data_IF_121152891198
#
_entry.id   IF_121152891198
#
_cell.length_a   1.000
_cell.length_b   1.000
_cell.length_c   1.000
_cell.angle_alpha   90.00
_cell.angle_beta   90.00
_cell.angle_gamma   90.00
#
_symmetry.space_group_name_H-M   'P 1'
#
loop_
_entity.id
_entity.type
_entity.pdbx_description
1 polymer ?
#
# COMPACT_ATOMS: atom_id res chain seq x y z
N UNK A 1 3.48 11.56 5.78
CA UNK A 1 4.23 11.13 6.57
C UNK A 1 3.45 9.82 7.02
N UNK A 2 4.09 8.72 6.93
CA UNK A 2 3.33 7.14 7.50
C UNK A 2 3.77 7.35 8.81
N UNK A 3 2.33 7.04 10.00
CA UNK A 3 2.68 6.94 11.43
C UNK A 3 2.58 5.41 11.52
N UNK A 4 2.63 4.62 12.68
CA UNK A 4 3.08 3.69 13.49
C UNK A 4 2.61 3.82 14.75
N UNK A 5 1.59 2.59 15.40
CA UNK A 5 1.59 2.32 16.67
C UNK A 5 1.48 1.13 16.70
N UNK A 6 1.87 0.95 18.15
CA UNK A 6 1.60 -0.55 18.51
C UNK A 6 0.21 -0.78 19.46
N UNK A 7 -0.47 -1.24 19.37
CA UNK A 7 -1.89 -1.47 20.03
C UNK A 7 -2.38 -2.86 20.55
N UNK A 8 -2.98 -2.99 21.22
CA UNK A 8 -3.61 -3.97 21.85
C UNK A 8 -5.08 -4.15 21.30
N UNK A 9 -5.19 -4.83 20.10
CA UNK A 9 -6.79 -5.28 19.62
C UNK A 9 -8.13 -5.51 20.46
N UNK A 10 -8.49 -5.17 21.31
CA UNK A 10 -9.74 -5.68 21.82
C UNK A 10 -10.76 -5.91 21.21
N UNK A 11 -11.06 -5.56 20.15
CA UNK A 11 -12.09 -6.12 18.90
C UNK A 11 -12.85 -7.20 18.80
N UNK A 12 -11.56 -8.17 18.71
CA UNK A 12 -11.76 -9.79 18.57
C UNK A 12 -10.78 -10.57 19.76
N UNK A 13 -11.69 -11.20 20.54
CA UNK A 13 -11.09 -11.76 21.54
C UNK A 13 -11.16 -13.74 21.36
N UNK A 14 -10.09 -14.26 21.15
CA UNK A 14 -10.15 -15.20 21.13
C UNK A 14 -10.91 -16.18 21.84
N UNK A 15 -11.15 -17.59 22.04
CA UNK A 15 -12.03 -18.67 22.99
C UNK A 15 -11.18 -18.45 24.03
N UNK A 16 -9.75 -17.98 24.61
CA UNK A 16 -8.88 -18.41 25.57
C UNK A 16 -8.93 -16.66 25.85
N UNK A 17 -9.65 -15.95 25.44
CA UNK A 17 -9.95 -14.53 26.51
C UNK A 17 -8.47 -13.47 26.19
N UNK A 18 -7.81 -13.80 25.10
CA UNK A 18 -6.49 -13.75 25.00
C UNK A 18 -6.71 -12.13 23.53
N UNK A 19 -5.69 -11.37 23.65
CA UNK A 19 -6.27 -10.04 22.56
C UNK A 19 -5.17 -10.29 21.67
N UNK A 20 -5.11 -10.09 20.69
CA UNK A 20 -3.65 -9.57 19.19
C UNK A 20 -2.82 -7.89 19.81
N UNK A 21 -1.94 -8.78 20.05
CA UNK A 21 -1.25 -7.06 19.74
C UNK A 21 -0.45 -6.78 18.34
N UNK A 22 -1.18 -5.60 17.62
CA UNK A 22 -0.81 -5.32 16.42
C UNK A 22 -0.44 -4.06 16.46
N UNK A 23 0.06 -3.48 14.94
CA UNK A 23 1.10 -2.52 14.96
C UNK A 23 -0.40 -1.78 13.84
N UNK A 24 -0.55 -0.70 14.21
CA UNK A 24 -1.36 0.26 13.57
C UNK A 24 -0.70 1.15 12.73
N UNK A 25 -0.33 0.71 11.34
CA UNK A 25 0.01 2.28 10.33
C UNK A 25 -1.05 2.74 9.77
N UNK A 26 -0.49 4.15 9.89
CA UNK A 26 -1.89 5.32 9.01
C UNK A 26 -1.12 6.06 8.66
N UNK A 27 -1.87 6.03 7.11
CA UNK A 27 -1.19 6.80 6.16
C UNK A 27 -2.27 7.45 4.95
N UNK A 28 -1.94 9.11 4.82
CA UNK A 28 -3.57 9.58 3.97
C UNK A 28 -4.93 10.05 4.81
N UNK A 29 -4.94 9.38 6.03
CA UNK A 29 -6.66 9.49 6.99
C UNK A 29 -6.89 7.97 6.86
N UNK A 30 -6.07 6.89 6.51
CA UNK A 30 -6.73 5.58 6.25
C UNK A 30 -5.29 4.88 6.99
N UNK A 31 -5.69 3.79 7.56
CA UNK A 31 -5.32 2.69 8.59
C UNK A 31 -5.18 1.64 8.20
N UNK A 32 -4.10 0.88 8.41
CA UNK A 32 -4.27 -0.62 8.20
C UNK A 32 -3.16 -1.44 9.57
N UNK A 33 -3.53 -2.38 9.66
CA UNK A 33 -3.27 -3.07 11.04
C UNK A 33 -2.53 -4.19 10.67
N UNK A 34 -1.29 -4.89 10.95
CA UNK A 34 -0.24 -5.64 10.90
C UNK A 34 -0.14 -6.80 11.84
N UNK A 35 -0.33 -7.96 12.34
CA UNK A 35 -0.33 -8.58 13.14
C UNK A 35 0.98 -9.01 13.96
N UNK A 36 1.34 -8.75 14.50
CA UNK A 36 2.63 -9.62 15.52
C UNK A 36 2.69 -10.71 16.10
N UNK A 37 1.55 -11.46 15.44
CA UNK A 37 1.50 -12.99 16.46
C UNK A 37 1.81 -13.45 17.54
N UNK A 38 1.35 -11.97 18.80
CA UNK A 38 1.76 -12.17 20.13
C UNK A 38 0.13 -11.96 20.42
N UNK A 39 -0.31 -12.59 21.71
CA UNK A 39 -1.43 -13.32 22.00
C UNK A 39 -1.19 -12.30 23.75
N UNK A 40 -2.01 -11.62 24.32
CA UNK A 40 -1.98 -12.10 25.14
C UNK A 40 -3.17 -11.40 26.27
N UNK A 41 -3.30 -11.71 27.73
CA UNK A 41 -4.67 -11.28 28.29
C UNK A 41 -4.48 -9.49 28.49
N UNK A 42 -5.53 -8.91 28.60
CA UNK A 42 -5.78 -7.22 28.91
C UNK A 42 -4.93 -7.04 30.06
N UNK A 43 -4.76 -7.99 30.95
CA UNK A 43 -4.20 -7.64 32.24
C UNK A 43 -2.75 -7.18 32.34
N UNK A 44 -2.07 -8.03 31.32
CA UNK A 44 -0.65 -8.20 31.23
C UNK A 44 -0.24 -6.88 29.95
N UNK A 45 -1.40 -6.17 29.73
CA UNK A 45 -1.17 -5.04 29.00
C UNK A 45 -0.80 -3.84 29.14
N UNK A 46 0.15 -2.82 28.68
CA UNK A 46 0.40 -1.25 28.99
C UNK A 46 0.60 -0.61 27.86
N UNK A 47 -1.09 0.17 28.05
CA UNK A 47 -1.41 0.99 27.04
C UNK A 47 -0.22 2.60 26.84
N UNK A 48 -0.12 2.91 27.86
CA UNK A 48 0.71 4.36 28.10
C UNK A 48 2.09 3.97 27.51
N UNK A 49 2.91 2.48 27.77
CA UNK A 49 4.14 2.17 27.03
C UNK A 49 3.88 1.04 26.33
N UNK A 50 2.69 0.87 25.50
CA UNK A 50 2.26 0.29 24.87
C UNK A 50 3.33 -1.41 24.29
N UNK A 51 3.49 -2.18 25.76
CA UNK A 51 4.28 -3.19 25.85
C UNK A 51 3.92 -3.95 26.91
N UNK A 52 4.09 -5.27 27.24
CA UNK A 52 4.12 -6.50 28.18
C UNK A 52 4.62 -6.06 29.33
N UNK A 53 3.59 -5.93 30.05
CA UNK A 53 4.21 -5.66 31.91
C UNK A 53 4.91 -6.74 32.33
N UNK A 54 6.10 -6.69 33.28
CA UNK A 54 6.81 -7.08 33.84
C UNK A 54 6.28 -8.47 34.74
N UNK A 55 5.08 -8.29 34.81
CA UNK A 55 4.33 -9.57 35.97
C UNK A 55 4.14 -10.55 34.56
N UNK A 56 4.23 -10.70 33.96
CA UNK A 56 4.14 -11.82 32.47
C UNK A 56 5.43 -12.41 32.62
N UNK A 57 5.50 -13.44 33.02
CA UNK A 57 6.64 -13.97 32.94
C UNK A 57 7.86 -14.16 31.68
N UNK A 58 6.79 -13.98 30.90
CA UNK A 58 7.47 -14.03 29.34
C UNK A 58 7.49 -12.84 29.04
N UNK A 59 7.25 -11.58 29.45
CA UNK A 59 7.36 -10.18 28.70
C UNK A 59 8.44 -9.85 28.13
N UNK A 60 9.58 -9.82 28.96
CA UNK A 60 10.78 -9.75 27.96
C UNK A 60 10.85 -10.71 26.62
N UNK A 61 10.79 -11.79 26.46
CA UNK A 61 10.57 -12.78 25.05
C UNK A 61 9.35 -11.20 24.39
N UNK A 62 8.16 -11.44 24.59
CA UNK A 62 7.43 -11.33 23.90
C UNK A 62 7.22 -10.16 23.52
N UNK A 63 8.16 -8.80 24.42
CA UNK A 63 8.67 -7.30 24.07
C UNK A 63 9.38 -7.46 22.50
N UNK A 64 10.36 -8.55 22.98
CA UNK A 64 11.37 -8.73 22.18
C UNK A 64 10.75 -9.27 20.23
N UNK A 65 9.59 -9.89 20.62
CA UNK A 65 9.25 -10.25 19.26
C UNK A 65 8.28 -9.13 18.63
N UNK A 66 7.73 -8.25 19.34
CA UNK A 66 6.96 -7.38 19.18
C UNK A 66 7.66 -6.05 18.66
N UNK A 67 8.81 -5.88 19.27
CA UNK A 67 9.94 -4.94 18.16
C UNK A 67 10.49 -5.75 17.31
N UNK A 68 10.78 -7.11 17.05
CA UNK A 68 11.34 -7.09 16.00
C UNK A 68 10.39 -6.80 14.60
N UNK A 69 8.96 -7.51 14.95
CA UNK A 69 7.97 -7.38 14.17
C UNK A 69 7.65 -5.33 13.62
N UNK A 70 7.93 -4.61 14.86
CA UNK A 70 7.92 -3.40 14.51
C UNK A 70 8.85 -3.17 13.81
N UNK A 71 10.09 -3.39 13.63
CA UNK A 71 11.61 -2.83 13.07
C UNK A 71 11.09 -3.35 11.58
N UNK A 72 10.41 -4.57 11.04
CA UNK A 72 9.86 -4.87 10.27
C UNK A 72 9.12 -4.25 9.07
N UNK A 73 8.20 -3.76 10.17
CA UNK A 73 7.66 -2.84 9.36
C UNK A 73 8.18 -2.20 9.07
N UNK A 74 8.46 -1.16 9.93
CA UNK A 74 9.45 0.06 10.00
C UNK A 74 10.26 0.07 8.96
N UNK A 75 11.01 -0.60 8.49
CA UNK A 75 11.99 -0.78 7.28
C UNK A 75 11.08 -1.22 6.02
N UNK A 76 10.26 -1.41 5.78
CA UNK A 76 9.29 -1.87 4.98
C UNK A 76 8.66 -0.51 4.75
N UNK A 77 8.30 0.37 5.22
CA UNK A 77 7.63 1.55 5.51
C UNK A 77 8.38 2.46 4.64
N UNK A 78 10.22 2.67 5.22
CA UNK A 78 10.86 3.40 4.56
C UNK A 78 11.28 3.01 3.18
N UNK A 79 11.80 1.73 2.74
CA UNK A 79 11.85 1.21 1.52
C UNK A 79 10.97 1.59 0.79
N UNK A 80 9.68 1.64 1.01
CA UNK A 80 8.21 1.90 0.04
C UNK A 80 8.46 3.53 0.26
N UNK A 81 8.30 4.17 0.97
CA UNK A 81 9.04 5.62 0.84
C UNK A 81 9.84 6.09 -0.15
N UNK A 82 10.87 5.50 -0.27
CA UNK A 82 12.08 5.92 -0.77
C UNK A 82 11.64 5.75 -2.27
N UNK A 83 10.88 4.81 -2.76
CA UNK A 83 10.79 4.71 -3.96
C UNK A 83 9.09 5.66 -4.34
N UNK A 84 8.97 6.73 -3.92
CA UNK A 84 7.38 7.07 -3.51
C UNK A 84 6.39 6.13 -4.19
N UNK A 85 6.42 5.14 -3.86
CA UNK A 85 5.45 3.66 -3.99
C UNK A 85 4.19 2.99 -2.71
N UNK A 86 4.52 4.24 -1.80
CA UNK A 86 4.31 3.68 -0.58
C UNK A 86 1.99 3.51 -0.82
N UNK A 87 2.06 2.11 -0.83
CA UNK A 87 0.91 1.59 -0.89
C UNK A 87 0.52 0.54 0.11
N UNK A 88 -0.67 0.05 1.21
CA UNK A 88 -1.22 -0.73 2.11
C UNK A 88 -0.85 -1.96 1.56
N UNK A 89 -1.32 -2.04 0.54
CA UNK A 89 -1.24 -3.22 -0.17
C UNK A 89 0.70 -3.72 -0.37
N UNK A 90 1.34 -2.83 -1.09
CA UNK A 90 2.77 -3.02 -1.06
C UNK A 90 3.62 -3.03 0.94
N UNK A 91 2.98 -2.56 1.81
CA UNK A 91 3.10 -3.23 3.08
C UNK A 91 2.92 -4.50 3.23
N UNK A 92 1.73 -5.01 2.82
CA UNK A 92 1.28 -6.04 3.10
C UNK A 92 2.18 -7.26 2.29
N UNK A 93 1.89 -7.36 1.23
CA UNK A 93 3.39 -8.03 0.22
C UNK A 93 4.93 -8.30 0.64
N UNK A 94 5.17 -7.32 1.39
CA UNK A 94 6.56 -6.84 1.42
C UNK A 94 6.23 -7.80 2.82
N UNK A 95 5.79 -7.55 3.93
CA UNK A 95 5.69 -8.19 5.56
C UNK A 95 5.28 -10.09 5.46
N UNK A 96 4.15 -9.99 4.39
CA UNK A 96 4.47 -11.45 4.21
C UNK A 96 4.89 -12.22 3.89
N UNK A 97 6.47 -12.05 3.08
CA UNK A 97 7.33 -12.41 2.15
C UNK A 97 7.24 -12.92 0.82
N UNK A 98 5.33 -12.55 0.22
CA UNK A 98 4.95 -12.77 -0.78
C UNK A 98 5.25 -11.47 -1.57
N UNK A 99 6.29 -11.24 -1.71
CA UNK A 99 6.78 -10.96 -3.35
C UNK A 99 6.94 -12.47 -3.90
N UNK A 100 5.91 -12.86 -4.66
CA UNK A 100 5.08 -13.44 -5.54
C UNK A 100 5.28 -12.72 -6.45
N UNK A 101 5.98 -13.23 -7.56
CA UNK A 101 6.85 -12.51 -8.94
C UNK A 101 5.26 -12.50 -9.79
N UNK A 102 4.49 -11.96 -8.86
CA UNK A 102 3.52 -11.11 -9.16
C UNK A 102 3.90 -9.55 -9.58
N UNK A 103 4.75 -9.58 -10.34
CA UNK A 103 5.25 -8.00 -11.29
C UNK A 103 3.86 -7.43 -12.23
N UNK A 104 2.66 -7.85 -11.53
CA UNK A 104 1.58 -6.59 -11.82
C UNK A 104 2.10 -5.03 -10.89
N UNK A 105 2.69 -4.41 -12.05
CA UNK A 105 3.89 -3.35 -11.84
C UNK A 105 2.79 -2.41 -10.88
N UNK A 106 2.74 -1.90 -9.95
CA UNK A 106 2.59 -0.58 -9.39
C UNK A 106 3.44 0.56 -10.30
N UNK A 107 4.57 -0.16 -10.87
CA UNK A 107 5.16 0.89 -11.40
C UNK A 107 4.63 0.86 -12.84
N UNK A 108 3.79 0.46 -13.52
CA UNK A 108 3.35 0.50 -15.07
C UNK A 108 3.05 2.06 -15.52
N UNK A 109 3.84 2.90 -15.68
CA UNK A 109 2.78 4.07 -15.98
C UNK A 109 1.48 3.83 -17.28
N UNK A 110 0.85 5.18 -17.08
CA UNK A 110 -0.36 4.92 -17.80
C UNK A 110 0.17 5.01 -19.68
N UNK A 111 1.00 5.80 -19.90
CA UNK A 111 1.27 4.98 -21.65
C UNK A 111 1.63 3.83 -21.55
N UNK A 112 2.68 3.32 -20.68
CA UNK A 112 2.47 1.45 -20.67
C UNK A 112 1.38 0.41 -20.73
N UNK A 113 0.98 1.18 -20.07
CA UNK A 113 -0.68 0.36 -19.64
C UNK A 113 -1.50 0.51 -20.96
N UNK A 114 -1.63 2.21 -21.54
CA UNK A 114 -2.42 2.27 -22.67
C UNK A 114 -2.00 1.91 -23.87
N UNK A 115 -0.72 1.37 -24.08
CA UNK A 115 -0.14 1.13 -25.14
C UNK A 115 -0.16 -0.62 -25.38
N UNK A 116 -0.37 -1.00 -24.17
CA UNK A 116 -0.41 -3.02 -23.87
C UNK A 116 -1.98 -2.89 -24.13
N UNK A 117 -2.56 -2.30 -23.80
CA UNK A 117 -4.06 -2.17 -23.79
C UNK A 117 -4.63 -2.38 -25.31
N UNK A 118 -4.30 -1.05 -26.42
CA UNK A 118 -4.37 -1.02 -27.63
C UNK A 118 -3.41 -2.53 -28.47
N UNK A 119 -2.23 -2.82 -27.76
CA UNK A 119 -1.96 -4.24 -28.88
C UNK A 119 -2.47 -5.43 -28.70
N UNK A 120 -3.53 -5.57 -27.08
CA UNK A 120 -4.23 -6.52 -26.92
C UNK A 120 -5.62 -6.36 -27.74
N UNK A 121 -6.17 -5.08 -27.73
CA UNK A 121 -7.03 -4.72 -29.03
C UNK A 121 -6.42 -5.04 -30.30
N UNK A 122 -5.63 -4.96 -30.86
CA UNK A 122 -5.43 -5.46 -32.38
C UNK A 122 -5.05 -7.01 -32.12
N UNK A 123 -4.58 -7.69 -31.32
CA UNK A 123 -4.65 -9.08 -31.36
C UNK A 123 -5.92 -9.71 -31.36
N UNK A 124 -7.32 -9.07 -31.04
CA UNK A 124 -8.64 -9.75 -30.53
C UNK A 124 -9.13 -9.18 -31.67
N UNK A 125 -8.73 -8.44 -32.63
CA UNK A 125 -9.55 -8.09 -33.92
C UNK A 125 -10.01 -7.08 -33.79
N UNK A 126 -9.76 -6.05 -33.15
CA UNK A 126 -11.06 -5.04 -32.34
C UNK A 126 -10.10 -3.76 -32.99
N UNK A 127 -9.28 -3.94 -33.85
CA UNK A 127 -8.79 -2.57 -34.90
C UNK A 127 -9.44 -1.44 -34.75
N UNK A 128 -10.71 -1.27 -34.69
CA UNK A 128 -10.94 0.39 -34.84
C UNK A 128 -11.31 0.88 -33.62
N UNK A 129 -11.42 -0.17 -32.59
CA UNK A 129 -11.51 0.50 -30.92
C UNK A 129 -9.66 0.73 -30.67
N UNK A 130 -9.11 0.03 -30.96
CA UNK A 130 -7.31 0.11 -30.59
C UNK A 130 -7.24 1.28 -31.47
N UNK A 131 -7.57 1.93 -32.68
CA UNK A 131 -7.34 3.00 -33.18
C UNK A 131 -7.71 4.34 -32.53
N UNK A 132 -8.99 4.18 -31.96
CA UNK A 132 -9.44 5.30 -31.10
C UNK A 132 -8.52 5.47 -30.00
N UNK A 133 -8.53 4.01 -29.20
CA UNK A 133 -7.78 4.31 -28.15
C UNK A 133 -6.00 5.02 -28.32
N UNK A 134 -5.08 4.33 -29.01
CA UNK A 134 -4.23 5.18 -29.65
C UNK A 134 -4.19 6.47 -29.65
N UNK A 135 -5.21 7.46 -30.61
CA UNK A 135 -5.63 8.50 -30.52
C UNK A 135 -5.63 9.12 -29.50
N UNK A 136 -6.50 8.62 -28.19
CA UNK A 136 -6.84 9.54 -27.36
C UNK A 136 -5.38 9.30 -26.73
N UNK A 137 -4.49 8.46 -26.16
CA UNK A 137 -3.74 7.90 -25.78
C UNK A 137 -2.37 8.83 -26.33
N UNK A 138 -2.50 9.11 -27.38
CA UNK A 138 -1.29 10.08 -28.23
C UNK A 138 -2.13 11.56 -27.62
N UNK A 139 -2.88 12.01 -27.70
CA UNK A 139 -3.49 13.55 -27.36
C UNK A 139 -3.02 13.21 -25.96
N UNK A 140 -3.55 12.76 -25.28
CA UNK A 140 -3.50 12.79 -23.58
C UNK A 140 -1.70 13.16 -23.31
N UNK A 141 -1.00 11.90 -23.91
CA UNK A 141 0.62 12.26 -23.70
C UNK A 141 1.08 13.59 -23.99
N UNK A 142 0.35 13.79 -25.49
CA UNK A 142 0.73 15.50 -25.88
C UNK A 142 0.82 16.56 -25.27
N UNK A 143 -0.64 16.60 -24.26
CA UNK A 143 -1.09 16.70 -23.32
C UNK A 143 0.51 17.13 -22.43
N UNK A 144 1.02 16.18 -21.85
CA UNK A 144 1.73 16.35 -20.29
C UNK A 144 3.11 16.61 -20.88
N UNK A 145 3.67 16.58 -22.00
CA UNK A 145 4.97 17.17 -22.39
C UNK A 145 5.89 16.02 -21.63
N UNK A 146 5.62 15.24 -21.24
CA UNK A 146 6.25 14.03 -20.51
C UNK A 146 6.17 12.87 -21.13
N UNK A 147 7.63 11.90 -20.79
CA UNK A 147 7.55 10.63 -21.52
C UNK A 147 7.23 9.52 -21.46
N UNK A 148 7.09 9.45 -19.61
CA UNK A 148 5.97 9.01 -18.83
C UNK A 148 4.93 9.76 -17.71
N UNK A 149 3.89 8.99 -17.70
CA UNK A 149 2.99 9.71 -17.04
C UNK A 149 2.29 8.44 -15.79
N UNK A 150 2.53 9.09 -14.66
CA UNK A 150 2.05 8.39 -13.60
C UNK A 150 0.32 7.93 -13.30
N UNK A 151 -0.01 7.06 -12.81
CA UNK A 151 -1.63 7.03 -12.36
C UNK A 151 -1.70 7.95 -11.13
N UNK A 152 -0.87 8.07 -10.39
CA UNK A 152 -1.13 8.97 -9.40
C UNK A 152 -0.68 10.74 -9.92
N UNK A 153 -0.47 10.89 -11.12
CA UNK A 153 -0.48 12.28 -11.60
C UNK A 153 -1.97 12.51 -12.48
N UNK A 154 -2.69 11.77 -12.73
CA UNK A 154 -3.68 11.87 -13.07
C UNK A 154 -5.25 11.95 -12.32
N UNK A 155 -5.05 13.39 -11.76
CA UNK A 155 -6.13 13.91 -10.67
C UNK A 155 -7.04 14.45 -11.67
N UNK A 156 -8.02 15.44 -10.62
CA UNK A 156 -8.93 15.79 -11.00
C UNK A 156 -8.47 17.34 -11.86
N UNK A 157 -7.58 18.30 -11.46
CA UNK A 157 -7.06 19.18 -11.96
C UNK A 157 -6.30 18.95 -13.31
N UNK A 158 -5.29 17.61 -13.29
CA UNK A 158 -4.61 16.95 -14.52
C UNK A 158 -6.05 17.15 -15.56
N UNK A 159 -6.81 16.55 -15.30
CA UNK A 159 -8.02 16.11 -16.64
C UNK A 159 -8.47 16.88 -16.43
N UNK A 160 -9.23 18.34 -15.91
CA UNK A 160 -9.72 19.63 -16.42
C UNK A 160 -8.94 20.63 -16.92
N UNK A 161 -7.88 20.32 -16.47
CA UNK A 161 -6.45 21.18 -17.59
C UNK A 161 -6.31 20.79 -19.28
N UNK A 162 -6.33 19.46 -18.86
CA UNK A 162 -6.54 18.15 -20.55
C UNK A 162 -8.04 19.20 -21.19
N UNK A 163 -9.06 18.74 -20.10
CA UNK A 163 -10.40 19.06 -20.99
C UNK A 163 -10.50 20.34 -21.73
N UNK A 164 -9.86 21.30 -21.03
CA UNK A 164 -9.84 23.07 -21.30
C UNK A 164 -9.03 23.11 -22.57
N UNK A 165 -7.85 22.01 -23.07
CA UNK A 165 -6.70 22.13 -23.95
C UNK A 165 -8.14 21.65 -25.15
N UNK A 166 -8.54 20.41 -25.42
CA UNK A 166 -9.70 20.03 -25.92
C UNK A 166 -10.53 20.60 -26.76
N UNK A 167 -10.76 21.92 -25.89
CA UNK A 167 -12.04 22.97 -26.54
C UNK A 167 -11.58 23.79 -26.73
N UNK A 168 -10.42 23.95 -26.80
CA UNK A 168 -9.62 25.20 -27.56
C UNK A 168 -9.40 25.03 -29.15
#
# INVERSE_FOLDING_TARGET
MVTYRVLLDTRRPKSDGTYAVIIRTTFNRKSSTSNTGVWIQKEFWCDNKSNVISTHPNHKLLNKKITEVYLKVQKSVIELEAEEDFSFDGLKDQLDGSRKAQKISNSMSFNQYANQLVAEMFAINKAGNAIIYQTATNRLMGYTNKPVLKFTEINYTFLDGFRRQLIK
#
